data_IF_913531117020
#
_entry.id   IF_913531117020
#
_cell.length_a   1.000
_cell.length_b   1.000
_cell.length_c   1.000
_cell.angle_alpha   90.00
_cell.angle_beta   90.00
_cell.angle_gamma   90.00
#
_symmetry.space_group_name_H-M   'P 1'
#
loop_
_entity.id
_entity.type
_entity.pdbx_description
1 polymer ?
#
# COMPACT_ATOMS: atom_id res chain seq x y z
N UNK A 1 2.53 -27.44 1.77
CA UNK A 1 3.29 -27.38 0.71
C UNK A 1 3.84 -25.91 1.00
N UNK A 2 4.80 -25.22 0.65
CA UNK A 2 5.36 -24.08 0.73
C UNK A 2 5.25 -22.94 -0.10
N UNK A 3 4.90 -21.54 -0.21
CA UNK A 3 4.56 -20.50 -0.93
C UNK A 3 5.69 -19.67 -0.84
N UNK A 4 6.42 -18.78 -1.95
CA UNK A 4 7.22 -17.76 -1.50
C UNK A 4 6.75 -16.39 -1.86
N UNK A 5 6.62 -15.18 -0.85
CA UNK A 5 5.89 -14.31 -1.04
C UNK A 5 7.14 -13.18 -1.48
N UNK A 6 7.04 -12.29 -2.22
CA UNK A 6 8.08 -11.01 -2.72
C UNK A 6 7.17 -10.07 -2.62
N UNK A 7 7.53 -9.26 -2.18
CA UNK A 7 7.43 -7.48 -1.77
C UNK A 7 8.15 -6.66 -2.44
N UNK A 8 8.10 -6.05 -3.63
CA UNK A 8 9.18 -5.33 -4.30
C UNK A 8 8.80 -3.75 -4.11
N UNK A 9 9.53 -3.44 -2.94
CA UNK A 9 9.04 -2.07 -2.93
C UNK A 9 10.35 -1.13 -3.07
N UNK A 10 9.89 0.15 -3.02
CA UNK A 10 10.83 1.48 -3.72
C UNK A 10 12.31 1.36 -3.11
N UNK A 11 12.10 0.70 -1.89
CA UNK A 11 13.29 1.01 -1.01
C UNK A 11 14.05 -0.23 -0.51
N UNK A 12 12.93 -1.44 -0.03
CA UNK A 12 13.27 -2.44 0.12
C UNK A 12 12.68 -3.99 -0.93
N UNK A 13 13.27 -4.96 -0.84
CA UNK A 13 12.94 -5.76 -1.56
C UNK A 13 12.42 -7.02 -0.20
N UNK A 14 11.18 -7.49 -0.02
CA UNK A 14 11.21 -8.46 0.66
C UNK A 14 11.00 -9.88 0.31
N UNK A 15 11.38 -10.83 1.12
CA UNK A 15 10.59 -11.99 0.36
C UNK A 15 10.37 -13.10 1.56
N UNK A 16 9.30 -13.82 1.62
CA UNK A 16 9.33 -14.94 2.80
C UNK A 16 8.91 -15.94 2.66
N UNK A 17 9.06 -16.88 3.51
CA UNK A 17 8.54 -18.39 2.87
C UNK A 17 7.47 -18.54 3.49
N UNK A 18 6.02 -18.53 2.99
CA UNK A 18 5.01 -19.42 3.70
C UNK A 18 4.04 -20.47 3.82
N UNK A 19 4.08 -21.16 4.67
CA UNK A 19 3.14 -22.42 4.82
C UNK A 19 1.92 -22.18 4.68
N UNK A 20 1.35 -23.61 4.01
CA UNK A 20 -0.18 -23.57 4.27
C UNK A 20 -1.13 -22.77 5.21
N UNK A 21 -0.54 -22.53 6.46
CA UNK A 21 -1.37 -21.91 7.13
C UNK A 21 -1.56 -20.73 7.19
N UNK A 22 -0.64 -20.11 5.58
CA UNK A 22 -0.11 -18.23 5.58
C UNK A 22 0.51 -17.40 6.92
N UNK A 23 1.46 -18.40 7.23
CA UNK A 23 2.36 -18.36 8.60
C UNK A 23 3.78 -18.21 7.76
N UNK A 24 4.35 -17.10 8.31
CA UNK A 24 5.78 -16.89 7.28
C UNK A 24 6.21 -17.25 8.51
N UNK A 25 7.20 -18.26 7.74
CA UNK A 25 8.44 -19.41 8.54
C UNK A 25 9.69 -18.56 8.62
N UNK A 26 10.09 -17.84 7.57
CA UNK A 26 11.47 -17.08 7.39
C UNK A 26 11.28 -15.92 6.31
N UNK A 27 12.21 -15.07 6.20
CA UNK A 27 11.65 -13.56 5.68
C UNK A 27 13.32 -12.97 5.45
N UNK A 28 13.97 -12.61 4.62
CA UNK A 28 15.03 -11.76 3.84
C UNK A 28 14.38 -10.35 3.33
N UNK A 29 14.90 -9.52 3.44
CA UNK A 29 14.76 -8.48 3.19
C UNK A 29 16.03 -7.31 2.52
N UNK A 30 16.40 -7.21 2.27
CA UNK A 30 17.37 -6.30 0.96
C UNK A 30 16.98 -5.00 0.65
N UNK A 31 17.79 -4.01 0.62
CA UNK A 31 17.74 -2.70 0.13
C UNK A 31 17.30 -3.15 -1.49
N UNK A 32 16.57 -2.07 -2.35
CA UNK A 32 16.08 -2.08 -3.11
C UNK A 32 16.89 -1.05 -4.18
N UNK A 33 17.36 -1.88 -5.33
CA UNK A 33 18.52 -1.01 -5.48
C UNK A 33 18.40 -0.22 -6.80
N UNK A 34 18.14 1.17 -6.96
CA UNK A 34 16.99 2.55 -7.69
C UNK A 34 18.10 2.99 -8.68
N UNK A 35 18.47 3.11 -9.69
CA UNK A 35 17.84 2.89 -11.11
C UNK A 35 17.72 1.41 -11.35
N UNK A 36 17.05 0.11 -11.82
CA UNK A 36 17.19 -1.05 -12.52
C UNK A 36 16.88 -1.43 -13.39
N UNK A 37 16.96 -3.05 -14.18
CA UNK A 37 16.25 -3.03 -15.24
C UNK A 37 15.80 -4.35 -15.02
N UNK A 38 14.59 -4.79 -15.64
CA UNK A 38 13.76 -6.30 -15.45
C UNK A 38 15.43 -7.59 -15.01
N UNK A 39 15.86 -7.55 -15.91
CA UNK A 39 16.96 -8.69 -15.83
C UNK A 39 17.73 -8.47 -14.25
N UNK A 40 18.02 -7.25 -13.88
CA UNK A 40 19.13 -7.11 -12.36
C UNK A 40 17.80 -7.52 -11.49
N UNK A 41 16.01 -6.82 -11.41
CA UNK A 41 14.68 -7.60 -11.25
C UNK A 41 15.68 -8.85 -10.27
N UNK A 42 14.95 -9.20 -11.63
CA UNK A 42 14.60 -10.92 -11.82
C UNK A 42 15.80 -11.64 -10.73
N UNK A 43 17.41 -11.42 -11.52
CA UNK A 43 18.28 -11.69 -10.57
C UNK A 43 18.29 -11.68 -9.53
N UNK A 44 18.28 -10.51 -8.68
CA UNK A 44 18.08 -10.25 -7.53
C UNK A 44 16.94 -10.94 -6.58
N UNK A 45 15.59 -10.91 -7.11
CA UNK A 45 14.98 -12.17 -6.32
C UNK A 45 15.34 -13.62 -6.60
N UNK A 46 15.66 -14.28 -7.73
CA UNK A 46 16.30 -15.56 -7.78
C UNK A 46 17.36 -15.75 -6.76
N UNK A 47 18.37 -14.76 -6.43
CA UNK A 47 18.86 -14.95 -5.57
C UNK A 47 18.55 -15.29 -3.77
N UNK A 48 17.14 -14.36 -3.64
CA UNK A 48 16.55 -14.23 -2.77
C UNK A 48 15.73 -15.60 -2.47
N UNK A 49 15.15 -16.27 -3.82
CA UNK A 49 14.75 -17.41 -3.56
C UNK A 49 15.47 -18.37 -3.06
N UNK A 50 16.92 -18.36 -3.34
CA UNK A 50 17.78 -19.41 -3.54
C UNK A 50 18.10 -19.42 -2.08
N UNK A 51 18.19 -18.01 -1.33
CA UNK A 51 18.59 -18.10 -0.04
C UNK A 51 17.72 -18.59 0.81
N UNK A 52 16.60 -18.22 0.54
CA UNK A 52 15.07 -19.06 1.34
C UNK A 52 15.23 -20.41 1.35
N UNK A 53 15.40 -21.01 0.29
CA UNK A 53 15.15 -22.55 0.19
C UNK A 53 16.48 -23.23 0.67
N UNK A 54 17.75 -22.64 0.84
CA UNK A 54 18.81 -23.07 1.48
C UNK A 54 18.47 -22.83 2.77
N UNK A 55 18.19 -21.76 3.23
CA UNK A 55 18.45 -21.70 4.56
C UNK A 55 17.55 -22.32 5.45
N UNK A 56 16.66 -22.95 4.52
CA UNK A 56 15.25 -23.86 5.38
C UNK A 56 15.52 -25.30 4.66
N UNK A 57 16.85 -25.70 4.49
CA UNK A 57 16.89 -26.98 3.55
C UNK A 57 16.19 -27.53 2.73
N UNK A 58 15.26 -26.43 2.11
CA UNK A 58 13.99 -27.18 1.00
C UNK A 58 14.63 -26.73 -0.46
N UNK A 59 13.81 -27.78 -1.13
CA UNK A 59 14.10 -28.21 -2.70
C UNK A 59 12.88 -27.17 -4.00
N UNK A 60 13.10 -26.70 -4.68
CA UNK A 60 12.35 -25.92 -5.31
C UNK A 60 11.08 -26.52 -6.00
N UNK A 61 10.98 -28.23 -5.51
CA UNK A 61 9.67 -28.83 -5.82
C UNK A 61 8.71 -28.74 -4.19
N UNK A 62 9.17 -28.46 -3.14
CA UNK A 62 8.76 -28.53 -2.04
C UNK A 62 7.98 -26.84 -2.07
N UNK A 63 8.24 -25.85 -3.40
CA UNK A 63 7.18 -24.86 -3.43
C UNK A 63 6.24 -24.68 -4.46
N UNK A 64 5.31 -24.23 -4.28
CA UNK A 64 4.29 -24.42 -4.90
C UNK A 64 4.14 -23.49 -5.94
N UNK A 65 4.43 -22.26 -5.55
CA UNK A 65 4.56 -21.30 -6.25
C UNK A 65 5.28 -19.73 -6.08
N UNK A 66 5.90 -19.30 -6.53
CA UNK A 66 6.30 -17.73 -6.48
C UNK A 66 5.72 -16.74 -6.86
N UNK A 67 4.97 -15.69 -5.84
CA UNK A 67 3.90 -14.50 -6.26
C UNK A 67 5.20 -13.44 -5.70
N UNK A 68 4.99 -12.11 -6.64
CA UNK A 68 5.97 -10.90 -6.66
C UNK A 68 4.75 -10.13 -7.00
N UNK A 69 4.78 -9.04 -5.36
CA UNK A 69 3.64 -7.82 -5.53
C UNK A 69 4.69 -6.54 -5.98
N UNK A 70 4.60 -5.83 -7.08
CA UNK A 70 5.35 -5.13 -8.07
C UNK A 70 4.38 -3.62 -7.87
N UNK A 71 5.43 -2.66 -8.05
CA UNK A 71 5.09 -1.34 -7.66
C UNK A 71 4.22 -0.54 -8.78
N UNK A 72 4.12 -1.78 -9.89
CA UNK A 72 3.63 -0.88 -11.04
C UNK A 72 1.94 -1.55 -11.76
N UNK A 73 1.97 -1.27 -12.96
CA UNK A 73 1.17 -2.47 -13.75
C UNK A 73 1.36 -4.03 -13.94
N UNK A 74 0.83 -4.73 -13.44
CA UNK A 74 1.53 -6.31 -14.11
C UNK A 74 0.48 -6.74 -14.86
N UNK A 75 1.06 -7.22 -15.60
CA UNK A 75 0.32 -7.43 -17.13
C UNK A 75 0.75 -8.82 -16.95
N UNK A 76 -0.41 -9.59 -16.20
CA UNK A 76 -0.47 -11.60 -16.39
C UNK A 76 -0.39 -11.80 -17.59
N UNK A 77 -1.14 -11.30 -18.76
CA UNK A 77 -1.29 -11.75 -20.28
C UNK A 77 0.04 -11.84 -20.81
N UNK A 78 0.95 -11.19 -21.16
CA UNK A 78 1.90 -10.76 -21.65
C UNK A 78 3.45 -11.07 -20.70
N UNK A 79 2.86 -11.26 -19.18
CA UNK A 79 4.06 -11.71 -17.95
C UNK A 79 5.17 -10.08 -18.16
N UNK A 80 5.01 -8.91 -18.53
CA UNK A 80 5.75 -7.87 -18.62
C UNK A 80 4.98 -6.77 -17.33
N UNK A 81 5.84 -5.95 -16.58
CA UNK A 81 5.99 -4.87 -15.92
C UNK A 81 5.73 -3.83 -17.03
N UNK A 82 4.44 -3.02 -16.25
CA UNK A 82 4.34 -1.74 -17.47
C UNK A 82 4.06 -0.76 -16.36
N UNK A 83 4.61 0.50 -16.62
CA UNK A 83 4.44 1.85 -15.97
C UNK A 83 5.29 1.79 -14.84
N UNK A 84 6.63 1.02 -15.13
CA UNK A 84 7.66 0.99 -14.60
C UNK A 84 8.41 2.47 -14.41
N UNK A 85 8.32 3.41 -14.54
CA UNK A 85 9.61 4.19 -15.03
C UNK A 85 10.29 5.13 -13.33
N UNK A 86 9.36 4.84 -12.56
CA UNK A 86 9.99 5.29 -11.05
C UNK A 86 11.13 3.65 -11.03
N UNK A 87 11.06 2.80 -11.47
CA UNK A 87 11.84 1.53 -11.08
C UNK A 87 13.04 1.71 -11.68
N UNK A 88 13.35 2.64 -12.96
CA UNK A 88 13.83 3.01 -13.89
C UNK A 88 13.71 2.09 -15.81
N UNK A 89 12.78 1.78 -15.94
CA UNK A 89 12.45 1.35 -16.94
C UNK A 89 10.46 1.35 -17.34
N UNK A 90 10.68 1.85 -18.10
CA UNK A 90 8.89 1.87 -18.64
C UNK A 90 8.29 0.29 -18.97
N UNK A 91 8.78 -0.37 -19.24
CA UNK A 91 8.29 -1.96 -19.86
C UNK A 91 8.75 -3.00 -19.97
N UNK A 92 9.09 -3.98 -19.00
CA UNK A 92 9.95 -5.14 -19.34
C UNK A 92 9.28 -6.33 -19.14
N UNK A 93 10.11 -7.86 -19.61
CA UNK A 93 9.33 -9.33 -19.37
C UNK A 93 9.97 -9.80 -17.91
N UNK A 94 9.14 -9.79 -17.10
CA UNK A 94 9.61 -10.50 -15.74
C UNK A 94 8.70 -11.73 -15.30
N UNK A 95 7.93 -12.16 -15.67
CA UNK A 95 7.39 -13.46 -15.15
C UNK A 95 8.28 -14.39 -16.00
N UNK A 96 8.58 -14.65 -16.96
CA UNK A 96 9.21 -16.02 -17.60
C UNK A 96 10.42 -15.62 -17.68
N UNK A 97 11.28 -14.53 -17.37
CA UNK A 97 13.09 -14.71 -16.80
C UNK A 97 12.85 -15.09 -15.65
N UNK A 98 12.21 -15.00 -14.57
CA UNK A 98 12.24 -15.44 -13.10
C UNK A 98 11.41 -17.07 -12.64
N UNK A 99 10.75 -16.98 -13.80
CA UNK A 99 10.69 -18.40 -13.58
C UNK A 99 11.43 -19.56 -14.07
N UNK A 100 12.52 -19.30 -15.56
CA UNK A 100 13.59 -19.88 -15.86
C UNK A 100 14.57 -19.51 -15.12
N UNK A 101 14.96 -18.69 -14.39
CA UNK A 101 15.72 -18.63 -12.65
C UNK A 101 15.58 -19.32 -11.71
N UNK A 102 14.38 -19.42 -11.40
CA UNK A 102 14.13 -20.44 -10.63
C UNK A 102 13.61 -21.77 -10.48
N UNK A 103 13.10 -22.36 -11.30
CA UNK A 103 12.36 -23.32 -11.97
C UNK A 103 11.27 -23.48 -11.21
N UNK A 104 10.66 -22.56 -10.70
CA UNK A 104 9.12 -22.18 -9.96
C UNK A 104 8.08 -21.68 -10.93
N UNK A 105 7.18 -22.06 -10.77
CA UNK A 105 6.09 -21.00 -11.24
C UNK A 105 5.39 -19.90 -10.42
N UNK A 106 5.89 -19.00 -11.22
CA UNK A 106 5.68 -17.62 -10.86
C UNK A 106 4.42 -16.94 -11.50
N UNK A 107 3.81 -16.16 -9.99
CA UNK A 107 2.90 -15.04 -10.38
C UNK A 107 3.11 -13.78 -10.02
N UNK A 108 2.77 -12.47 -10.34
CA UNK A 108 2.49 -11.53 -10.30
C UNK A 108 1.08 -10.52 -10.13
N UNK A 109 1.41 -9.35 -8.97
CA UNK A 109 -0.30 -8.69 -9.24
C UNK A 109 0.86 -6.97 -8.21
N UNK A 110 -0.11 -6.58 -8.65
CA UNK A 110 0.63 -4.92 -7.93
C UNK A 110 0.80 -5.34 -6.59
N UNK A 111 1.27 -4.20 -5.90
CA UNK A 111 2.00 -4.22 -4.78
C UNK A 111 0.76 -4.15 -3.48
N UNK A 112 -0.29 -2.93 -3.64
CA UNK A 112 -0.96 -2.87 -2.84
C UNK A 112 -2.36 -3.80 -3.09
N UNK A 113 -2.69 -4.45 -4.49
CA UNK A 113 -3.67 -5.34 -4.86
C UNK A 113 -2.99 -6.59 -3.70
N UNK A 114 -1.38 -6.83 -3.75
CA UNK A 114 -1.26 -8.14 -3.25
C UNK A 114 -1.25 -8.08 -1.22
N UNK A 115 -1.44 -6.20 -1.11
CA UNK A 115 -1.43 -6.13 0.57
C UNK A 115 -2.73 -6.29 1.00
N UNK A 116 -3.61 -5.89 -0.08
CA UNK A 116 -5.24 -6.16 0.45
C UNK A 116 -5.63 -7.48 0.16
N UNK A 117 -5.01 -8.49 -0.98
CA UNK A 117 -5.25 -10.25 -0.63
C UNK A 117 -4.72 -10.28 0.82
N UNK A 118 -3.43 -10.28 1.42
CA UNK A 118 -2.79 -10.61 2.86
C UNK A 118 -3.83 -10.13 3.85
N UNK A 119 -4.21 -9.29 3.59
CA UNK A 119 -4.86 -8.32 4.34
C UNK A 119 -6.28 -9.09 4.86
N UNK A 120 -6.60 -9.01 3.67
CA UNK A 120 -8.14 -9.86 3.59
C UNK A 120 -8.06 -11.60 4.07
N UNK A 121 -6.96 -12.61 3.58
CA UNK A 121 -6.69 -13.86 4.05
C UNK A 121 -6.63 -13.71 5.25
N UNK A 122 -5.58 -13.14 6.10
CA UNK A 122 -5.10 -13.20 7.33
C UNK A 122 -6.06 -12.57 8.30
N UNK A 123 -7.06 -11.24 8.09
CA UNK A 123 -7.11 -10.49 8.72
C UNK A 123 -8.35 -11.26 9.77
N UNK A 124 -8.63 -12.34 9.42
CA UNK A 124 -10.18 -12.96 10.32
C UNK A 124 -11.47 -11.74 9.59
N UNK A 125 -11.60 -11.37 8.64
CA UNK A 125 -13.12 -11.21 8.04
C UNK A 125 -13.78 -11.83 7.67
N UNK A 126 -14.94 -11.89 8.33
CA UNK A 126 -16.43 -12.78 7.78
C UNK A 126 -17.13 -12.40 6.97
N UNK A 127 -16.65 -11.07 5.90
CA UNK A 127 -17.28 -10.25 5.01
C UNK A 127 -16.72 -10.81 3.62
N UNK A 128 -17.22 -10.65 3.04
CA UNK A 128 -16.50 -11.42 0.92
C UNK A 128 -16.23 -9.83 0.33
N UNK A 129 -16.36 -9.00 1.06
CA UNK A 129 -16.05 -7.44 0.46
C UNK A 129 -15.22 -6.98 1.28
N UNK A 130 -13.65 -6.19 0.65
CA UNK A 130 -12.60 -5.56 1.51
C UNK A 130 -12.18 -4.86 0.59
N UNK A 131 -12.33 -3.59 0.63
CA UNK A 131 -11.24 -2.28 -0.11
C UNK A 131 -10.33 -2.09 1.16
N UNK A 132 -9.26 -2.40 0.29
CA UNK A 132 -7.58 -1.36 0.76
C UNK A 132 -7.16 -0.09 0.97
N UNK A 133 -7.37 0.81 1.32
CA UNK A 133 -6.32 1.67 0.99
C UNK A 133 -5.20 1.82 1.90
N UNK A 134 -3.89 2.07 0.70
CA UNK A 134 -2.95 1.82 1.71
C UNK A 134 -2.13 3.32 1.84
N UNK A 135 -1.67 3.90 2.98
CA UNK A 135 -1.65 4.93 3.09
C UNK A 135 0.00 5.00 3.55
N UNK A 136 0.60 5.79 2.62
CA UNK A 136 2.28 5.21 2.77
C UNK A 136 2.99 6.96 2.16
N UNK A 137 3.88 6.51 1.12
CA UNK A 137 4.22 7.83 -0.05
C UNK A 137 3.13 8.67 -0.61
N UNK A 138 2.82 7.64 -1.63
CA UNK A 138 1.62 7.70 -1.92
C UNK A 138 0.13 7.32 -1.28
N UNK A 139 -1.02 7.00 -2.65
CA UNK A 139 -1.57 6.19 -1.86
C UNK A 139 -2.39 5.23 -2.75
N UNK A 140 -2.10 3.75 -2.28
CA UNK A 140 -2.37 2.39 -3.32
C UNK A 140 -3.83 2.45 -3.22
N UNK A 141 -4.25 1.14 -3.79
CA UNK A 141 -5.40 0.12 -3.28
C UNK A 141 -5.26 -0.78 -3.76
N UNK A 142 -6.72 -1.39 -3.50
CA UNK A 142 -6.71 -3.09 -3.09
C UNK A 142 -8.01 -3.45 -3.09
N UNK A 143 -8.68 -3.99 -4.26
CA UNK A 143 -10.28 -4.35 -4.23
C UNK A 143 -10.54 -5.98 -4.26
N UNK A 144 -11.34 -6.11 -3.00
CA UNK A 144 -11.65 -7.41 -2.81
C UNK A 144 -13.49 -7.59 -2.79
N UNK A 145 -13.76 -8.49 -3.51
CA UNK A 145 -15.28 -8.66 -4.03
C UNK A 145 -15.84 -10.11 -4.16
N UNK A 146 -16.16 -10.41 -3.53
CA UNK A 146 -17.06 -11.82 -3.79
C UNK A 146 -15.97 -12.63 -3.08
N UNK A 147 -14.55 -12.12 -2.31
CA UNK A 147 -14.11 -13.12 -1.87
C UNK A 147 -12.82 -13.07 -2.81
N UNK A 148 -12.36 -12.14 -3.69
CA UNK A 148 -11.32 -12.72 -4.87
C UNK A 148 -11.37 -11.16 -5.71
N UNK A 149 -9.94 -11.50 -5.74
CA UNK A 149 -8.97 -9.91 -5.74
C UNK A 149 -10.16 -9.20 -6.94
N UNK A 150 -10.54 -7.96 -7.64
CA UNK A 150 -10.47 -7.76 -8.64
C UNK A 150 -9.53 -6.20 -9.52
N UNK A 151 -8.41 -7.11 -9.98
CA UNK A 151 -7.68 -6.13 -10.85
C UNK A 151 -8.03 -5.29 -12.10
N UNK A 152 -9.24 -5.97 -12.13
CA UNK A 152 -9.50 -4.60 -13.42
C UNK A 152 -9.01 -5.24 -14.95
N UNK A 153 -9.49 -5.00 -16.33
CA UNK A 153 -9.13 -5.20 -17.47
C UNK A 153 -8.01 -5.50 -17.73
N UNK A 154 -7.09 -4.62 -17.56
CA UNK A 154 -5.73 -4.06 -17.41
C UNK A 154 -4.57 -4.02 -16.51
N UNK A 155 -5.00 -4.93 -15.34
CA UNK A 155 -4.58 -4.84 -13.74
C UNK A 155 -3.95 -3.83 -13.19
N UNK A 156 -4.64 -2.61 -13.61
CA UNK A 156 -4.68 -1.56 -13.31
C UNK A 156 -6.26 -0.58 -12.53
N UNK A 157 -6.84 -1.63 -11.55
CA UNK A 157 -7.62 -1.16 -10.86
C UNK A 157 -7.39 -0.74 -9.83
N UNK A 158 -8.27 -0.27 -8.76
CA UNK A 158 -7.89 0.20 -7.24
C UNK A 158 -6.77 1.38 -7.14
N UNK A 159 -6.69 1.95 -8.41
CA UNK A 159 -6.07 3.44 -8.35
C UNK A 159 -6.53 4.74 -7.96
N UNK A 160 -6.80 4.25 -6.55
CA UNK A 160 -8.11 5.45 -5.85
C UNK A 160 -7.17 6.65 -5.56
N UNK A 161 -5.65 6.24 -5.44
CA UNK A 161 -4.95 8.13 -5.55
C UNK A 161 -5.00 9.04 -6.64
N UNK A 162 -5.04 8.53 -7.42
CA UNK A 162 -5.80 9.24 -8.44
C UNK A 162 -7.12 9.86 -9.24
N UNK A 163 -8.09 9.50 -7.84
CA UNK A 163 -9.80 10.02 -8.08
C UNK A 163 -9.66 11.12 -7.71
N UNK A 164 -10.20 12.24 -8.50
CA UNK A 164 -10.28 13.70 -8.34
C UNK A 164 -11.48 14.13 -7.12
N UNK A 165 -10.79 14.37 -6.15
CA UNK A 165 -11.61 14.80 -5.10
C UNK A 165 -11.50 16.38 -4.70
N UNK A 166 -11.05 17.10 -5.29
CA UNK A 166 -10.75 18.36 -5.44
C UNK A 166 -11.17 18.91 -7.27
N UNK A 167 -11.97 19.69 -7.84
CA UNK A 167 -11.54 20.18 -9.21
C UNK A 167 -11.10 21.47 -9.19
N UNK A 168 -9.72 21.61 -10.17
CA UNK A 168 -8.81 22.31 -10.80
C UNK A 168 -7.62 22.05 -9.28
N UNK A 169 -7.41 21.49 -8.44
CA UNK A 169 -6.39 20.95 -7.07
C UNK A 169 -5.09 21.26 -7.42
N UNK A 170 -4.76 20.90 -6.85
CA UNK A 170 -2.75 20.80 -6.72
C UNK A 170 -2.74 19.54 -7.82
N UNK A 171 -1.48 20.26 -8.56
CA UNK A 171 -1.09 19.07 -9.72
C UNK A 171 -0.61 17.78 -9.06
N UNK A 172 -1.05 16.76 -9.98
CA UNK A 172 -0.65 14.89 -9.42
C UNK A 172 0.54 14.96 -10.50
N UNK A 173 1.02 13.82 -10.23
CA UNK A 173 2.50 13.35 -10.99
C UNK A 173 1.96 12.78 -12.31
N UNK A 174 0.45 11.76 -12.27
CA UNK A 174 -0.22 11.73 -12.98
C UNK A 174 -0.73 12.86 -14.48
N UNK A 175 -0.39 13.66 -14.46
CA UNK A 175 -0.73 14.81 -15.12
C UNK A 175 -1.99 15.59 -14.92
N UNK A 176 -2.78 15.09 -14.09
CA UNK A 176 -3.94 15.46 -13.95
C UNK A 176 -4.49 16.49 -12.41
N UNK A 177 -5.18 16.99 -11.84
CA UNK A 177 -5.24 18.12 -10.70
C UNK A 177 -5.91 17.73 -9.73
N UNK A 178 -5.63 17.63 -8.56
CA UNK A 178 -6.82 18.08 -7.26
C UNK A 178 -7.19 15.82 -7.33
N UNK A 179 -6.19 15.26 -7.65
CA UNK A 179 -6.00 13.60 -6.95
C UNK A 179 -5.82 13.18 -5.47
N UNK A 180 -6.64 12.34 -4.98
CA UNK A 180 -6.71 12.13 -3.88
C UNK A 180 -5.22 11.84 -2.97
N UNK A 181 -4.45 11.70 -3.64
CA UNK A 181 -3.06 11.40 -3.19
C UNK A 181 -2.05 12.44 -3.34
N UNK A 182 -2.88 14.01 -3.72
CA UNK A 182 -2.29 14.75 -3.32
C UNK A 182 -2.13 15.90 -2.26
N UNK A 183 -3.71 15.13 -1.79
CA UNK A 183 -3.98 15.35 -0.01
C UNK A 183 -4.06 14.84 0.83
N UNK A 184 -4.35 13.20 0.95
CA UNK A 184 -3.82 12.04 1.24
C UNK A 184 -3.06 11.50 1.68
N UNK A 185 -1.85 11.60 0.70
CA UNK A 185 -0.51 10.85 1.34
C UNK A 185 0.58 11.12 1.73
N UNK A 186 1.14 10.30 2.84
CA UNK A 186 2.36 10.96 2.97
C UNK A 186 3.46 11.88 2.96
N UNK A 187 3.25 12.55 1.71
CA UNK A 187 3.68 13.47 0.84
C UNK A 187 3.16 14.79 0.93
N UNK A 188 1.92 14.60 1.01
CA UNK A 188 0.71 15.33 0.98
C UNK A 188 0.71 16.40 2.66
N UNK A 189 1.19 15.54 3.63
CA UNK A 189 1.00 15.60 5.06
C UNK A 189 2.25 16.49 5.33
N UNK A 190 3.67 15.80 4.97
CA UNK A 190 4.89 16.65 5.11
C UNK A 190 4.89 17.98 4.44
N UNK A 191 4.51 17.70 3.21
CA UNK A 191 4.11 19.27 2.74
C UNK A 191 3.39 20.01 3.65
N UNK A 192 2.02 20.13 3.99
CA UNK A 192 1.54 21.02 4.46
C UNK A 192 1.86 20.97 6.14
N UNK A 193 2.61 20.04 6.36
CA UNK A 193 3.07 20.61 7.68
C UNK A 193 4.56 21.51 7.76
N UNK A 194 5.16 21.36 6.71
CA UNK A 194 6.32 22.24 6.35
C UNK A 194 5.44 23.61 6.00
N UNK A 195 4.62 23.75 5.14
CA UNK A 195 3.92 24.93 5.11
C UNK A 195 3.54 25.66 6.23
N UNK A 196 3.29 25.25 7.33
CA UNK A 196 2.52 25.03 8.30
C UNK A 196 3.73 26.31 9.34
N UNK A 197 4.52 25.38 9.22
CA UNK A 197 6.12 25.71 10.37
C UNK A 197 6.79 26.91 9.50
N UNK A 198 6.62 27.27 8.28
CA UNK A 198 6.98 28.39 7.80
C UNK A 198 6.21 29.75 8.00
N UNK A 199 5.04 29.75 8.81
CA UNK A 199 4.01 30.37 9.02
C UNK A 199 3.93 30.97 10.58
N UNK A 200 4.18 29.88 11.93
CA UNK A 200 3.86 29.33 12.75
C UNK A 200 5.32 29.11 13.70
N UNK A 201 6.17 29.76 13.56
CA UNK A 201 7.32 29.77 14.42
C UNK A 201 7.39 29.32 15.47
N UNK A 202 6.28 29.40 16.66
CA UNK A 202 5.85 28.92 17.93
C UNK A 202 5.64 27.06 18.07
N UNK A 203 4.98 26.73 16.93
CA UNK A 203 4.94 25.55 17.11
C UNK A 203 5.96 24.64 17.16
N UNK A 204 5.53 23.25 18.37
CA UNK A 204 6.05 22.23 18.69
C UNK A 204 6.51 21.69 17.72
N UNK A 205 5.88 21.33 16.34
CA UNK A 205 6.11 20.83 15.14
C UNK A 205 8.22 21.31 14.90
N UNK A 206 8.70 22.41 14.63
CA UNK A 206 9.88 22.57 15.23
C UNK A 206 10.84 22.15 16.21
N UNK A 207 10.73 21.81 17.24
CA UNK A 207 11.06 21.28 18.12
C UNK A 207 10.97 19.62 17.62
N UNK A 208 10.30 18.84 16.99
CA UNK A 208 10.00 17.86 16.63
C UNK A 208 11.12 17.42 15.57
N UNK A 209 10.66 18.21 14.52
CA UNK A 209 12.16 17.46 13.52
C UNK A 209 13.53 18.26 13.88
N UNK A 210 13.75 18.73 15.03
CA UNK A 210 15.05 19.44 15.33
C UNK A 210 15.26 20.44 14.37
N UNK A 211 14.76 21.82 14.38
CA UNK A 211 14.65 22.82 14.06
C UNK A 211 15.15 22.45 12.76
N UNK A 212 14.96 21.38 11.65
CA UNK A 212 14.95 21.53 9.91
C UNK A 212 14.16 20.89 9.28
N UNK A 213 13.29 22.16 8.60
CA UNK A 213 11.85 21.51 7.63
C UNK A 213 12.29 19.90 7.21
N UNK A 214 13.74 19.80 6.66
CA UNK A 214 13.56 18.94 5.85
C UNK A 214 13.29 17.56 6.21
N UNK A 215 13.80 17.59 7.85
CA UNK A 215 13.76 16.42 8.78
C UNK A 215 12.05 15.95 9.15
N UNK A 216 10.97 17.21 8.83
CA UNK A 216 9.66 16.50 8.52
C UNK A 216 9.36 14.95 7.93
N UNK A 217 8.89 14.70 8.63
CA UNK A 217 8.31 13.16 8.45
C UNK A 217 6.50 13.00 8.99
N UNK A 218 6.16 12.20 8.41
CA UNK A 218 4.55 12.10 8.67
C UNK A 218 4.40 11.88 10.13
N UNK A 219 4.90 10.82 10.63
CA UNK A 219 5.28 10.82 12.42
C UNK A 219 5.35 12.24 13.12
N UNK A 220 6.05 12.98 12.47
CA UNK A 220 6.16 14.76 13.30
C UNK A 220 4.46 15.11 13.40
N UNK A 221 3.72 14.64 12.45
CA UNK A 221 3.14 15.57 12.93
C UNK A 221 2.01 14.95 13.93
N UNK A 222 1.83 13.63 13.85
CA UNK A 222 0.88 12.88 14.79
C UNK A 222 1.76 13.19 16.02
N UNK A 223 3.02 13.06 16.01
CA UNK A 223 3.58 13.43 17.84
C UNK A 223 3.29 14.62 18.11
N UNK A 224 3.46 16.18 17.20
CA UNK A 224 2.61 16.95 18.00
C UNK A 224 1.38 17.21 17.94
N UNK A 225 0.26 16.67 17.22
CA UNK A 225 -0.84 16.26 17.58
C UNK A 225 -1.07 15.85 19.08
N UNK A 226 -0.61 14.54 18.85
CA UNK A 226 -0.65 13.97 20.45
C UNK A 226 -0.23 14.67 21.95
N UNK A 227 0.72 15.90 21.17
CA UNK A 227 1.34 16.52 22.61
C UNK A 227 0.06 17.99 22.42
N UNK A 228 -0.60 17.77 21.91
CA UNK A 228 -1.78 19.29 21.92
C UNK A 228 -1.17 20.40 21.17
N UNK A 229 -0.36 20.27 20.12
CA UNK A 229 0.26 21.61 19.38
C UNK A 229 -1.06 22.09 18.48
N UNK A 230 -1.02 22.95 18.67
CA UNK A 230 -2.53 23.59 17.88
C UNK A 230 -2.24 23.78 16.61
N UNK A 231 -1.42 23.99 15.66
CA UNK A 231 -0.99 23.89 14.27
C UNK A 231 -0.87 22.14 13.83
N UNK A 232 -0.39 21.54 14.69
CA UNK A 232 -0.42 19.67 14.34
C UNK A 232 -2.00 19.71 14.43
N UNK A 233 -2.72 20.05 15.25
CA UNK A 233 -4.22 19.69 15.59
C UNK A 233 -5.17 20.00 14.17
N UNK A 234 -5.00 21.39 13.71
CA UNK A 234 -5.43 22.27 12.71
C UNK A 234 -5.04 21.08 10.89
N UNK A 235 -3.73 21.31 10.84
CA UNK A 235 -3.26 19.72 10.05
C UNK A 235 -3.81 19.03 9.86
N UNK A 236 -3.69 18.12 10.83
CA UNK A 236 -4.66 16.82 11.54
C UNK A 236 -5.81 16.75 11.15
N UNK A 237 -6.55 17.52 11.21
CA UNK A 237 -8.05 18.16 10.99
C UNK A 237 -8.27 18.47 9.30
N UNK A 238 -7.98 19.31 8.92
CA UNK A 238 -7.73 19.43 7.29
C UNK A 238 -7.89 17.78 6.51
N UNK A 239 -6.58 17.09 6.98
CA UNK A 239 -5.75 16.61 6.71
C UNK A 239 -7.00 15.24 6.45
N UNK A 240 -7.45 14.47 7.72
CA UNK A 240 -8.64 13.73 7.99
C UNK A 240 -9.91 14.22 7.08
N UNK A 241 -10.13 15.37 7.09
CA UNK A 241 -11.39 15.89 5.95
C UNK A 241 -11.08 15.23 4.52
N UNK A 242 -9.97 15.37 4.07
CA UNK A 242 -9.86 15.29 2.58
C UNK A 242 -9.54 13.69 2.65
N UNK A 243 -9.53 13.00 3.67
CA UNK A 243 -9.09 11.59 3.34
C UNK A 243 -10.38 11.01 3.32
N UNK A 244 -11.32 11.91 4.27
CA UNK A 244 -12.76 11.27 4.40
C UNK A 244 -13.52 11.55 3.61
N UNK A 245 -12.84 12.45 2.51
CA UNK A 245 -14.02 13.08 1.06
C UNK A 245 -13.44 11.90 -0.07
N UNK A 246 -11.90 11.51 0.03
CA UNK A 246 -11.69 10.62 -0.59
C UNK A 246 -12.49 8.72 -0.21
N UNK A 247 -12.90 8.65 0.73
CA UNK A 247 -13.21 7.31 1.53
C UNK A 247 -14.23 6.78 1.30
N UNK A 248 -15.57 8.57 1.10
CA UNK A 248 -16.56 8.48 1.11
C UNK A 248 -17.24 8.00 -0.37
N UNK A 249 -16.37 9.07 -1.21
CA UNK A 249 -16.52 8.47 -2.85
C UNK A 249 -16.18 6.72 -2.91
N UNK A 250 -15.09 6.65 -2.48
CA UNK A 250 -15.13 4.55 -2.85
C UNK A 250 -16.77 3.61 -1.71
N UNK A 251 -16.75 4.45 -0.89
CA UNK A 251 -17.54 3.89 -0.26
C UNK A 251 -19.07 3.81 -0.83
N UNK A 252 -19.54 4.86 -1.48
CA UNK A 252 -20.23 5.34 -2.60
C UNK A 252 -20.46 4.75 -3.51
N UNK A 253 -19.21 4.48 -4.19
CA UNK A 253 -19.32 3.24 -5.75
C UNK A 253 -19.40 1.86 -5.13
N UNK A 254 -18.59 1.54 -4.00
CA UNK A 254 -18.57 -0.03 -3.99
C UNK A 254 -19.15 -0.64 -2.76
N UNK A 255 -19.45 0.57 -1.85
CA UNK A 255 -20.33 -0.04 -0.40
C UNK A 255 -19.58 -1.61 0.32
N UNK A 256 -18.36 -1.62 0.12
CA UNK A 256 -17.78 -2.56 0.57
C UNK A 256 -18.22 -3.02 2.32
N UNK A 257 -17.95 -4.27 2.50
CA UNK A 257 -18.49 -4.21 4.21
C UNK A 257 -17.37 -4.12 5.16
N UNK A 258 -15.86 -4.18 4.18
CA UNK A 258 -14.91 -3.39 5.04
C UNK A 258 -14.16 -2.14 4.06
N UNK A 259 -13.68 -1.16 4.48
CA UNK A 259 -12.69 -0.31 3.72
C UNK A 259 -11.46 -0.27 4.93
N UNK A 260 -10.79 -0.88 4.78
CA UNK A 260 -9.10 -1.04 5.52
C UNK A 260 -8.08 -0.52 4.83
N UNK A 261 -7.54 0.70 6.02
CA UNK A 261 -6.59 1.23 6.12
C UNK A 261 -5.20 0.84 6.21
N UNK A 262 -4.46 0.91 5.54
CA UNK A 262 -3.16 0.48 5.65
C UNK A 262 -2.10 1.14 4.96
N UNK A 263 -0.45 0.65 4.97
CA UNK A 263 0.40 1.45 4.93
C UNK A 263 1.13 2.24 6.13
N UNK A 264 2.63 3.04 6.06
CA UNK A 264 2.66 3.70 7.32
C UNK A 264 2.23 4.68 8.07
N UNK A 265 1.44 5.16 7.27
CA UNK A 265 0.54 6.05 8.06
C UNK A 265 -0.80 5.90 8.98
N UNK A 266 -1.00 4.64 8.78
CA UNK A 266 -1.98 3.87 9.54
C UNK A 266 -1.71 3.57 11.38
N UNK A 267 -0.12 3.48 10.93
CA UNK A 267 0.69 3.60 12.37
C UNK A 267 0.27 4.38 13.55
N UNK A 268 -0.20 5.64 13.17
CA UNK A 268 -0.84 6.35 13.94
C UNK A 268 -2.15 6.37 14.93
N UNK A 269 -2.42 5.32 14.41
CA UNK A 269 -3.90 4.70 15.37
C UNK A 269 -4.94 5.61 15.02
N UNK A 270 -5.65 5.44 16.63
CA UNK A 270 -6.91 5.95 17.15
C UNK A 270 -6.91 7.56 16.93
N UNK A 271 -6.01 8.02 16.98
CA UNK A 271 -5.38 9.57 16.41
C UNK A 271 -5.98 9.94 14.52
N UNK A 272 -5.81 9.28 14.38
CA UNK A 272 -6.21 9.02 12.58
C UNK A 272 -7.92 8.29 12.66
N UNK A 273 -8.01 7.07 12.98
CA UNK A 273 -8.74 6.54 12.94
C UNK A 273 -10.14 7.52 13.15
N UNK A 274 -10.17 7.40 14.51
CA UNK A 274 -11.66 8.26 15.26
C UNK A 274 -12.44 9.49 14.39
N UNK A 275 -10.98 10.58 14.20
CA UNK A 275 -12.05 11.70 13.60
C UNK A 275 -12.07 11.20 11.66
N UNK A 276 -11.37 10.43 11.34
CA UNK A 276 -11.84 9.47 9.91
C UNK A 276 -12.65 9.50 9.85
N UNK A 277 -13.49 7.99 10.66
CA UNK A 277 -14.50 7.08 10.57
C UNK A 277 -15.82 8.50 11.25
N UNK A 278 -15.74 9.43 11.78
CA UNK A 278 -16.63 10.44 12.18
C UNK A 278 -17.04 11.25 11.02
N UNK A 279 -16.05 11.58 10.30
CA UNK A 279 -16.02 12.94 9.00
C UNK A 279 -16.18 12.36 7.96
N UNK A 280 -16.33 10.53 7.68
CA UNK A 280 -16.43 9.81 6.45
C UNK A 280 -18.21 9.55 6.71
N UNK A 281 -18.64 9.44 7.74
CA UNK A 281 -19.96 8.56 8.23
C UNK A 281 -20.71 9.68 8.00
N UNK A 282 -20.40 10.77 8.13
CA UNK A 282 -21.35 12.32 7.59
C UNK A 282 -21.02 12.68 6.11
N UNK A 283 -20.57 11.85 5.54
CA UNK A 283 -20.21 12.19 3.67
C UNK A 283 -20.95 10.87 2.65
N UNK A 284 -21.24 9.70 3.39
CA UNK A 284 -21.44 8.89 2.43
C UNK A 284 -23.37 8.94 2.42
N UNK A 285 -23.47 8.85 1.12
CA UNK A 285 -25.55 8.37 0.84
C UNK A 285 -26.32 8.03 1.75
N UNK A 286 -25.45 6.86 2.32
CA UNK A 286 -25.73 5.65 3.01
C UNK A 286 -26.02 5.76 4.62
N UNK A 287 -25.85 7.25 5.01
CA UNK A 287 -25.23 7.66 6.59
C UNK A 287 -26.35 6.96 7.32
N UNK A 288 -28.02 6.84 6.82
CA UNK A 288 -28.97 6.47 7.89
C UNK A 288 -29.20 4.79 7.99
N UNK A 289 -28.18 4.13 7.29
CA UNK A 289 -28.64 2.51 6.66
C UNK A 289 -28.62 2.00 7.87
N UNK A 290 -28.73 0.94 8.88
CA UNK A 290 -28.86 -0.26 9.40
C UNK A 290 -27.38 -0.68 9.59
N UNK A 291 -26.74 -1.31 8.32
CA UNK A 291 -25.48 -1.97 8.01
C UNK A 291 -24.85 -0.59 7.27
N UNK A 292 -23.36 -0.24 7.43
CA UNK A 292 -22.53 0.69 6.80
C UNK A 292 -21.32 -0.35 6.48
N UNK A 293 -19.98 -0.10 5.47
CA UNK A 293 -18.98 0.05 5.86
C UNK A 293 -18.66 0.24 7.03
N UNK A 294 -17.67 -0.51 7.73
CA UNK A 294 -16.81 -0.46 8.94
C UNK A 294 -15.67 0.12 8.26
N UNK A 295 -14.80 1.13 8.95
CA UNK A 295 -13.64 1.63 8.15
C UNK A 295 -12.97 1.19 9.54
N UNK A 296 -11.65 0.31 9.16
CA UNK A 296 -11.18 -0.33 10.32
C UNK A 296 -8.94 0.27 10.14
N UNK A 297 -8.16 0.01 10.68
CA UNK A 297 -6.80 -0.02 10.69
C UNK A 297 -6.47 -1.89 9.96
N UNK A 298 -5.07 -1.89 9.10
CA UNK A 298 -4.91 -2.85 8.79
C UNK A 298 -4.55 -4.16 10.11
N UNK A 299 -4.06 -4.98 9.86
CA UNK A 299 -4.20 -5.63 11.39
C UNK A 299 -2.77 -6.63 11.33
N UNK A 300 -2.56 -6.76 9.47
CA UNK A 300 -1.24 -7.98 9.07
C UNK A 300 -0.16 -7.26 8.98
N UNK A 301 -0.19 -5.98 8.96
CA UNK A 301 1.77 -5.29 9.20
C UNK A 301 1.51 -4.83 7.67
N UNK A 302 3.42 -4.92 7.81
CA UNK A 302 4.05 -4.93 7.27
C UNK A 302 4.44 -6.64 6.11
N UNK A 303 3.52 -7.43 6.72
CA UNK A 303 3.34 -8.64 5.95
C UNK A 303 2.59 -8.93 4.90
N UNK A 304 1.50 -8.21 5.19
CA UNK A 304 0.29 -8.03 4.32
C UNK A 304 0.78 -8.42 2.87
N UNK A 305 1.50 -7.94 2.35
CA UNK A 305 2.02 -7.59 1.33
C UNK A 305 3.23 -9.50 0.71
N UNK A 306 3.58 -9.81 1.67
CA UNK A 306 4.38 -10.89 1.54
C UNK A 306 3.09 -11.81 1.43
N UNK A 307 2.07 -12.33 2.33
CA UNK A 307 1.56 -12.93 2.60
C UNK A 307 0.63 -12.86 1.16
N UNK A 308 0.36 -12.12 0.71
CA UNK A 308 -0.58 -11.45 -0.54
C UNK A 308 -0.09 -12.24 -1.63
N UNK A 309 1.26 -11.95 -1.58
CA UNK A 309 2.14 -11.84 -2.74
C UNK A 309 1.92 -13.59 -3.04
N UNK A 310 2.11 -14.79 -1.97
CA UNK A 310 2.07 -15.75 -1.82
C UNK A 310 1.07 -16.27 -2.31
N UNK A 311 -0.24 -15.76 -2.01
CA UNK A 311 -1.69 -16.15 -2.85
C UNK A 311 -1.59 -15.61 -4.30
N UNK A 312 -0.98 -14.73 -4.78
CA UNK A 312 -1.29 -14.39 -6.49
C UNK A 312 -1.46 -15.77 -7.51
N UNK A 313 -0.45 -17.29 -6.56
CA UNK A 313 -1.08 -17.68 -7.79
C UNK A 313 -2.31 -19.05 -7.23
N UNK A 314 -3.18 -18.65 -6.57
CA UNK A 314 -4.20 -19.28 -6.12
C UNK A 314 -5.43 -19.30 -6.78
#
# INVERSE_FOLDING_TARGET
MYRIGIDLGGTNTAAGLVDDSLKIIDKISVPTVLPTDPDSLTDGMAMLVRQLLSRNQLSAKEIHCIGVGVPCTANEENGCMEDAAHLGFESGAFLEPLRKKTGIPVFFGNDANAAALGEYSTGGYDQDSLIMVTLGTGIGGGIILNGKLWSGINYAAAEFGHMTIRNDGVPCICGRRGCFETYGSGYALIRRTRECMETDRDSLLWQLCGGNPDKVEAKTLFDGAKAGDTAALQILDGYTTDLADGLANIINIFQPAVLCIGGGISKAGDILLQPLRKKTALRICTKNAKRNTQIILARADNDAGIIGAALLGN
#
